data_IF_216598137666
#
_entry.id   IF_216598137666
#
_cell.length_a   1.000
_cell.length_b   1.000
_cell.length_c   1.000
_cell.angle_alpha   90.00
_cell.angle_beta   90.00
_cell.angle_gamma   90.00
#
_symmetry.space_group_name_H-M   'P 1'
#
loop_
_entity.id
_entity.type
_entity.pdbx_description
1 polymer ?
#
# COMPACT_ATOMS: atom_id res chain seq x y z
N UNK A 1 14.00 26.48 18.92
CA UNK A 1 15.21 25.59 19.19
C UNK A 1 14.45 24.49 18.88
N UNK A 2 14.70 23.59 17.70
CA UNK A 2 13.98 22.85 16.90
C UNK A 2 14.78 21.49 17.20
N UNK A 3 14.72 21.27 18.58
CA UNK A 3 14.67 19.89 19.24
C UNK A 3 13.67 19.12 18.86
N UNK A 4 13.69 17.63 18.43
CA UNK A 4 12.94 16.74 18.51
C UNK A 4 12.67 16.45 20.01
N UNK A 5 11.32 16.53 20.31
CA UNK A 5 10.62 16.70 21.95
C UNK A 5 10.24 14.92 22.40
N UNK A 6 10.04 14.25 20.96
CA UNK A 6 9.58 12.74 21.11
C UNK A 6 9.97 11.78 20.03
N UNK A 7 10.49 10.76 19.62
CA UNK A 7 10.08 10.09 18.57
C UNK A 7 9.61 8.62 19.34
N UNK A 8 8.59 7.78 18.13
CA UNK A 8 8.17 7.24 18.39
C UNK A 8 7.64 6.27 17.19
N UNK A 9 7.77 4.89 17.42
CA UNK A 9 7.44 3.97 16.16
C UNK A 9 6.21 3.47 16.53
N UNK A 10 5.43 3.99 15.24
CA UNK A 10 3.49 3.35 15.21
C UNK A 10 3.36 2.06 14.50
N UNK A 11 4.23 1.82 13.67
CA UNK A 11 4.31 0.21 13.28
C UNK A 11 5.72 -0.42 12.79
N UNK A 12 6.32 -1.51 12.60
CA UNK A 12 6.84 -2.25 11.84
C UNK A 12 6.39 -3.31 11.33
N UNK A 13 7.55 -3.87 10.31
CA UNK A 13 7.15 -5.18 9.81
C UNK A 13 6.98 -5.27 8.25
N UNK A 14 7.06 -3.69 7.36
CA UNK A 14 7.78 -3.63 5.59
C UNK A 14 8.86 -4.11 5.89
N UNK A 15 8.09 -4.72 4.64
CA UNK A 15 9.44 -5.71 3.72
C UNK A 15 10.16 -4.36 3.14
N UNK A 16 11.30 -4.76 2.30
CA UNK A 16 11.29 -4.12 1.17
C UNK A 16 12.68 -2.73 1.58
N UNK A 17 12.85 -3.17 3.03
CA UNK A 17 13.97 -1.99 3.72
C UNK A 17 15.24 -1.54 2.78
N UNK A 18 15.13 -0.17 2.02
CA UNK A 18 16.23 0.28 0.92
C UNK A 18 16.12 -0.16 -0.19
N UNK A 19 14.42 -0.39 -0.66
CA UNK A 19 14.07 -1.56 -1.91
C UNK A 19 13.28 -0.20 -2.25
N UNK A 20 12.75 0.10 -3.46
CA UNK A 20 12.29 1.01 -4.50
C UNK A 20 10.59 0.27 -4.57
N UNK A 21 10.80 -0.35 -3.51
CA UNK A 21 9.12 -1.39 -3.64
C UNK A 21 8.61 -1.42 -1.82
N UNK A 22 9.67 -0.86 -1.43
CA UNK A 22 9.32 -0.63 0.12
C UNK A 22 7.92 0.10 0.16
N UNK A 23 8.13 0.58 1.74
CA UNK A 23 6.88 1.79 1.91
C UNK A 23 7.29 2.54 1.58
N UNK A 24 6.26 3.86 0.68
CA UNK A 24 6.65 4.81 0.06
C UNK A 24 5.91 6.08 0.87
N UNK A 25 4.58 6.62 0.94
CA UNK A 25 3.86 7.57 1.71
C UNK A 25 3.24 7.58 2.73
N UNK A 26 3.19 9.09 3.35
CA UNK A 26 2.29 8.88 4.25
C UNK A 26 1.46 10.32 4.36
N UNK A 27 0.36 10.30 4.13
CA UNK A 27 -0.46 11.16 3.80
C UNK A 27 -1.97 11.31 5.23
N UNK A 28 -2.13 12.62 5.44
CA UNK A 28 -2.63 13.25 6.97
C UNK A 28 -4.47 13.27 5.81
N UNK A 29 -5.00 12.50 6.01
CA UNK A 29 -6.54 12.81 5.88
C UNK A 29 -7.15 13.84 6.58
N UNK A 30 -8.14 14.53 5.86
CA UNK A 30 -9.01 15.27 6.36
C UNK A 30 -10.09 14.62 7.41
N UNK A 31 -9.94 13.32 7.36
CA UNK A 31 -10.77 12.30 8.89
C UNK A 31 -9.95 12.24 9.95
N UNK A 32 -8.81 12.92 9.64
CA UNK A 32 -7.56 12.93 10.90
C UNK A 32 -6.85 11.56 10.62
N UNK A 33 -6.77 9.92 9.89
CA UNK A 33 -6.07 9.54 9.74
C UNK A 33 -5.62 9.70 9.32
N UNK A 34 -4.30 8.87 9.13
CA UNK A 34 -3.11 8.45 8.58
C UNK A 34 -3.00 7.75 7.48
N UNK A 35 -2.91 7.65 6.12
CA UNK A 35 -3.25 7.28 4.95
C UNK A 35 -1.57 6.60 4.01
N UNK A 36 -1.32 5.34 3.83
CA UNK A 36 0.10 4.93 3.35
C UNK A 36 -0.44 3.74 2.46
N UNK A 37 0.68 3.76 1.62
CA UNK A 37 0.93 2.58 0.82
C UNK A 37 2.58 1.67 1.18
N UNK A 38 2.84 0.78 0.10
CA UNK A 38 3.56 0.10 -0.12
C UNK A 38 3.52 -0.72 -0.99
N UNK A 39 4.90 -0.76 -1.87
CA UNK A 39 5.12 -1.93 -3.05
C UNK A 39 4.90 -3.36 -2.33
N UNK A 40 5.29 -4.30 -3.58
CA UNK A 40 4.85 -5.70 -3.14
C UNK A 40 5.66 -6.37 -2.88
N UNK A 41 6.44 -5.98 -1.75
CA UNK A 41 7.78 -6.46 -0.69
C UNK A 41 6.89 -7.25 0.24
N UNK A 42 5.33 -6.24 0.47
CA UNK A 42 5.12 -6.76 1.35
C UNK A 42 5.02 -6.55 2.87
N UNK A 43 4.26 -6.83 3.57
CA UNK A 43 4.25 -6.92 5.27
C UNK A 43 3.57 -7.79 6.26
N UNK A 44 4.11 -7.79 7.05
CA UNK A 44 3.75 -8.28 8.69
C UNK A 44 3.36 -7.35 9.88
N UNK A 45 2.49 -6.75 10.36
CA UNK A 45 2.43 -6.13 11.39
C UNK A 45 1.33 -6.05 12.24
N UNK A 46 1.78 -5.46 13.37
CA UNK A 46 0.35 -5.52 14.60
C UNK A 46 0.23 -4.14 14.93
N UNK A 47 -0.53 -3.79 14.62
CA UNK A 47 -1.40 -2.44 15.68
C UNK A 47 -1.31 -2.53 16.88
N UNK A 48 -1.83 -1.08 17.55
CA UNK A 48 -1.72 -0.88 19.09
C UNK A 48 -2.70 -1.43 19.57
N UNK A 49 -4.22 -2.09 18.81
CA UNK A 49 -5.05 -2.75 19.18
C UNK A 49 -5.18 -3.80 19.04
N UNK A 50 -3.65 -4.77 19.09
CA UNK A 50 -2.98 -6.24 19.31
C UNK A 50 -3.44 -6.58 18.01
N UNK A 51 -4.42 -6.47 16.74
CA UNK A 51 -4.75 -6.98 15.86
C UNK A 51 -3.24 -6.58 14.68
N UNK A 52 -3.04 -8.18 14.20
CA UNK A 52 -2.43 -8.27 13.22
C UNK A 52 -2.66 -8.14 11.60
N UNK A 53 -1.54 -8.17 10.28
CA UNK A 53 -1.92 -8.08 9.12
C UNK A 53 -0.77 -8.42 8.85
N UNK A 54 -1.24 -9.01 7.18
CA UNK A 54 0.03 -9.45 6.61
C UNK A 54 -0.49 -9.43 4.88
N UNK A 55 0.41 -8.74 4.21
CA UNK A 55 0.27 -8.75 2.64
C UNK A 55 1.37 -9.77 2.06
N UNK A 56 1.20 -10.66 1.85
CA UNK A 56 2.10 -11.90 1.01
C UNK A 56 1.27 -13.15 -0.02
N UNK A 57 1.45 -13.62 -0.52
CA UNK A 57 1.37 -14.52 -1.72
C UNK A 57 0.45 -15.40 -0.85
N UNK A 58 0.67 -15.94 0.36
CA UNK A 58 -0.36 -16.69 1.34
C UNK A 58 -1.32 -15.86 2.22
N UNK A 59 -1.35 -14.93 2.23
CA UNK A 59 -1.95 -14.11 3.21
C UNK A 59 -3.15 -13.22 2.72
N UNK A 60 -4.13 -12.76 3.17
CA UNK A 60 -5.06 -12.27 2.93
C UNK A 60 -5.23 -11.28 2.08
N UNK A 61 -4.11 -10.38 2.34
CA UNK A 61 -3.86 -9.73 1.09
C UNK A 61 -2.64 -9.52 0.32
N UNK A 62 -2.74 -9.41 -1.20
CA UNK A 62 -1.86 -9.60 -1.89
C UNK A 62 -0.64 -8.32 -2.56
N UNK A 63 0.31 -8.68 -2.27
CA UNK A 63 1.54 -7.64 -3.17
C UNK A 63 1.78 -5.74 -2.57
N UNK A 64 1.67 -5.10 -3.52
CA UNK A 64 0.90 -3.57 -2.87
C UNK A 64 -0.43 -3.31 -2.30
N UNK A 65 0.05 -2.63 -0.81
CA UNK A 65 -1.79 -2.08 -0.45
C UNK A 65 -1.51 -1.15 -0.70
N UNK A 66 -2.63 -0.05 -0.34
CA UNK A 66 -3.46 1.07 0.12
C UNK A 66 -3.76 0.50 1.38
N UNK A 67 -3.34 1.21 2.73
CA UNK A 67 -3.46 1.11 4.69
C UNK A 67 -3.95 2.40 4.55
N UNK A 68 -4.48 2.36 6.25
CA UNK A 68 -5.18 3.57 6.82
C UNK A 68 -4.80 3.44 8.41
N UNK A 69 -4.78 4.32 9.00
CA UNK A 69 -4.51 3.72 10.91
C UNK A 69 -4.86 4.84 11.50
N UNK A 70 -5.07 5.06 12.67
CA UNK A 70 -5.26 6.34 13.40
C UNK A 70 -4.22 6.78 13.90
N UNK A 71 -4.08 7.82 14.21
CA UNK A 71 -2.82 8.57 14.60
C UNK A 71 -2.26 7.46 15.47
N UNK A 72 -2.68 7.32 16.71
CA UNK A 72 -2.29 6.58 18.12
C UNK A 72 -1.67 5.11 17.35
N UNK A 73 -1.76 4.71 16.50
CA UNK A 73 -1.12 3.40 15.49
C UNK A 73 -2.44 2.15 15.78
N UNK A 74 -3.42 2.82 16.24
CA UNK A 74 -4.66 2.14 16.28
C UNK A 74 -5.56 2.11 15.19
N UNK A 75 -6.70 1.05 15.06
CA UNK A 75 -7.30 0.65 13.78
C UNK A 75 -6.73 0.77 12.58
N UNK A 76 -5.58 -0.58 12.61
CA UNK A 76 -5.04 -0.22 11.05
C UNK A 76 -6.00 -1.18 10.42
N UNK A 77 -6.08 -0.70 9.04
CA UNK A 77 -7.07 -1.39 7.81
C UNK A 77 -6.10 -1.36 6.45
N UNK A 78 -6.51 -2.53 5.70
CA UNK A 78 -6.23 -2.24 4.46
C UNK A 78 -7.14 -1.85 3.58
N UNK A 79 -7.15 -1.13 2.64
CA UNK A 79 -8.00 -0.62 2.11
C UNK A 79 -8.08 -1.26 0.50
N UNK A 80 -7.13 -1.22 0.24
CA UNK A 80 -6.82 -2.09 -1.68
C UNK A 80 -5.34 -2.90 -1.55
N UNK A 81 -5.19 -3.80 -2.13
CA UNK A 81 -4.36 -4.61 -2.26
C UNK A 81 -4.34 -4.56 -3.95
N UNK A 82 -2.84 -5.25 -4.25
CA UNK A 82 -2.71 -6.19 -5.35
C UNK A 82 -2.18 -5.72 -6.60
N UNK A 83 -1.51 -4.22 -6.05
CA UNK A 83 -0.71 -3.49 -7.16
C UNK A 83 0.35 -4.18 -7.51
N UNK A 84 1.41 -3.46 -7.65
CA UNK A 84 2.80 -3.89 -8.23
C UNK A 84 4.02 -2.91 -6.99
N UNK A 85 3.94 -1.61 -7.57
CA UNK A 85 4.61 -0.62 -7.47
C UNK A 85 4.16 1.01 -7.17
N UNK A 86 3.27 1.33 -6.38
CA UNK A 86 2.76 2.58 -6.37
C UNK A 86 3.48 3.49 -5.56
N UNK A 87 4.16 4.60 -6.16
CA UNK A 87 5.15 5.21 -5.43
C UNK A 87 4.42 5.98 -4.45
N UNK A 88 2.88 6.90 -5.03
CA UNK A 88 2.30 7.59 -4.28
C UNK A 88 0.49 7.39 -4.11
N UNK A 89 -0.05 7.85 -3.44
CA UNK A 89 -1.61 7.90 -3.50
C UNK A 89 -1.82 9.03 -3.17
N UNK A 90 -3.07 9.91 -3.48
CA UNK A 90 -3.64 11.18 -3.24
C UNK A 90 -5.40 10.96 -2.54
N UNK A 91 -5.41 11.72 -1.98
CA UNK A 91 -6.69 12.08 -1.54
C UNK A 91 -7.23 13.34 -2.14
N UNK A 92 -8.49 13.06 -2.60
CA UNK A 92 -9.84 13.95 -3.02
C UNK A 92 -10.48 14.78 -1.82
N UNK A 93 -11.42 16.34 -2.11
CA UNK A 93 -11.53 16.56 -1.11
C UNK A 93 -13.26 15.69 -0.65
N UNK A 94 -13.13 14.41 -1.47
CA UNK A 94 -14.48 13.82 -0.76
C UNK A 94 -13.38 12.65 -0.20
N UNK A 95 -12.35 12.18 0.46
CA UNK A 95 -11.93 11.25 0.57
C UNK A 95 -11.42 10.04 -0.04
N UNK A 96 -12.11 10.00 -1.32
CA UNK A 96 -11.92 9.49 -2.67
C UNK A 96 -10.13 9.48 -2.92
N UNK A 97 -9.54 8.39 -2.97
CA UNK A 97 -7.90 8.20 -3.15
C UNK A 97 -7.97 7.60 -4.65
N UNK A 98 -6.96 8.08 -5.47
CA UNK A 98 -6.12 7.62 -6.50
C UNK A 98 -4.69 7.27 -6.33
N UNK A 99 -4.19 6.62 -7.39
CA UNK A 99 -3.05 6.18 -7.43
C UNK A 99 -2.78 5.85 -8.47
N UNK A 100 -1.55 5.55 -9.03
CA UNK A 100 -0.46 5.21 -9.99
C UNK A 100 0.20 4.51 -9.46
N UNK A 101 0.04 3.13 -10.92
CA UNK A 101 0.35 1.68 -10.35
C UNK A 101 1.52 1.43 -11.66
N UNK A 102 3.21 1.54 -11.58
CA UNK A 102 3.45 0.86 -12.40
C UNK A 102 4.08 -0.78 -12.77
N UNK A 103 3.38 -1.67 -13.74
CA UNK A 103 3.39 -3.20 -13.91
C UNK A 103 5.15 -3.41 -14.03
N UNK A 104 5.67 -2.37 -14.68
CA UNK A 104 7.30 -2.89 -15.25
C UNK A 104 8.18 -1.76 -14.94
N UNK A 105 9.78 -2.03 -14.96
CA UNK A 105 11.08 -1.13 -14.86
C UNK A 105 11.05 -0.68 -16.94
N UNK A 106 10.42 -0.42 -16.61
CA UNK A 106 10.65 0.25 -17.97
C UNK A 106 9.92 -0.04 -19.46
N UNK A 107 9.48 -1.09 -18.81
CA UNK A 107 8.42 -2.32 -20.91
C UNK A 107 7.03 -2.48 -20.33
N UNK A 108 6.62 -1.70 -19.80
CA UNK A 108 5.23 -2.21 -19.05
C UNK A 108 4.51 -0.64 -18.22
N UNK A 109 2.84 -1.34 -18.82
CA UNK A 109 2.05 0.01 -18.73
C UNK A 109 1.88 0.81 -16.75
N UNK A 110 1.62 2.12 -16.70
CA UNK A 110 0.89 2.70 -15.91
C UNK A 110 -0.28 2.92 -16.13
N UNK A 111 -0.81 2.40 -14.39
CA UNK A 111 -2.28 2.07 -14.26
C UNK A 111 -2.46 3.52 -13.35
N UNK A 112 -3.61 4.19 -13.78
CA UNK A 112 -3.85 5.06 -12.79
C UNK A 112 -5.44 4.23 -12.04
N UNK A 113 -5.59 4.26 -11.39
CA UNK A 113 -6.33 3.47 -10.29
C UNK A 113 -7.36 4.43 -9.31
N UNK A 114 -8.57 4.24 -9.27
CA UNK A 114 -9.74 4.21 -8.47
C UNK A 114 -9.17 3.76 -7.13
N UNK A 115 -9.02 3.83 -6.07
CA UNK A 115 -9.22 3.22 -4.72
C UNK A 115 -10.13 2.88 -4.13
N UNK A 116 -11.07 1.64 -4.41
CA UNK A 116 -12.14 0.99 -3.02
C UNK A 116 -12.21 0.56 -2.33
N UNK A 117 -12.63 0.75 -1.26
CA UNK A 117 -12.46 -0.25 -0.16
C UNK A 117 -12.60 -1.75 -0.83
N UNK A 118 -11.52 -2.33 -0.11
CA UNK A 118 -11.66 -3.86 -0.49
C UNK A 118 -10.99 -4.09 -1.99
N UNK A 119 -10.45 -3.40 -2.92
CA UNK A 119 -10.42 -3.08 -4.47
C UNK A 119 -8.99 -4.41 -4.15
N UNK A 120 -9.21 -5.32 -5.29
CA UNK A 120 -7.82 -5.96 -5.53
C UNK A 120 -7.63 -6.05 -7.22
N UNK A 121 -6.50 -5.49 -7.29
CA UNK A 121 -6.10 -4.63 -8.60
C UNK A 121 -5.21 -5.95 -9.26
N UNK A 122 -4.94 -7.33 -9.10
CA UNK A 122 -4.87 -7.83 -9.70
C UNK A 122 -3.67 -8.54 -9.88
N UNK A 123 -2.33 -7.84 -9.76
CA UNK A 123 -0.77 -7.74 -10.25
C UNK A 123 -0.45 -9.57 -9.84
N UNK A 124 -1.00 -9.99 -8.94
CA UNK A 124 -0.88 -11.42 -8.48
C UNK A 124 -1.49 -12.21 -9.12
N UNK A 125 -1.94 -13.00 -9.92
CA UNK A 125 -2.96 -13.77 -10.54
C UNK A 125 -3.17 -15.08 -9.58
N UNK A 126 -4.28 -15.85 -9.75
CA UNK A 126 -4.31 -16.97 -8.92
C UNK A 126 -3.19 -18.42 -9.05
N UNK A 127 -2.83 -18.96 -7.97
CA UNK A 127 -1.73 -19.75 -8.03
C UNK A 127 -0.11 -19.30 -8.21
N UNK A 128 0.00 -17.32 -7.87
CA UNK A 128 0.94 -17.02 -8.03
C UNK A 128 1.69 -16.46 -9.57
N UNK A 129 0.33 -16.80 -10.55
CA UNK A 129 0.46 -16.34 -12.22
C UNK A 129 0.76 -14.95 -12.26
N UNK A 130 2.12 -14.08 -12.82
CA UNK A 130 0.97 -12.75 -13.36
C UNK A 130 -0.17 -12.69 -14.07
N UNK A 131 -0.73 -11.78 -14.47
CA UNK A 131 -1.84 -11.68 -15.65
C UNK A 131 -1.25 -11.33 -16.81
N UNK A 132 -0.76 -12.51 -17.96
CA UNK A 132 -0.20 -12.60 -19.17
C UNK A 132 -0.91 -11.97 -19.73
N UNK A 133 -1.74 -10.78 -19.85
CA UNK A 133 -3.58 -10.76 -20.55
C UNK A 133 -2.60 -9.99 -21.97
N UNK A 134 -2.00 -9.10 -21.48
CA UNK A 134 -1.14 -8.11 -23.03
C UNK A 134 0.40 -8.46 -22.92
N UNK A 135 0.37 -9.75 -24.27
CA UNK A 135 1.57 -9.63 -24.90
C UNK A 135 1.08 -9.12 -26.50
N UNK A 136 -0.44 -8.32 -26.26
CA UNK A 136 -1.30 -7.33 -26.99
C UNK A 136 -0.33 -6.23 -27.07
N UNK A 137 0.32 -6.16 -28.51
CA UNK A 137 0.83 -5.03 -29.31
C UNK A 137 0.05 -3.88 -29.06
N UNK A 138 0.01 -3.10 -27.99
CA UNK A 138 -0.83 -1.70 -28.26
C UNK A 138 0.76 -0.79 -28.42
#
# INVERSE_FOLDING_TARGET
DDRIVSKETLLTGWRGVDHDHGLHVVLFGHDGRYYFNSGDQGFQTTDRSGRSFRSSREGPYYAATVQTMQPDGSDFRVLAHNARNPYEIALDSFGSIWQTDNDDDGNQWTRLLYVMEGANFGYWGPGGRRWREDRGTH
#
